data_IF_879488748114
#
_entry.id   IF_879488748114
#
_cell.length_a   1.000
_cell.length_b   1.000
_cell.length_c   1.000
_cell.angle_alpha   90.00
_cell.angle_beta   90.00
_cell.angle_gamma   90.00
#
_symmetry.space_group_name_H-M   'P 1'
#
loop_
_entity.id
_entity.type
_entity.pdbx_description
1 polymer ?
#
# COMPACT_ATOMS: atom_id res chain seq x y z
N UNK A 1 11.52 -5.08 16.61
CA UNK A 1 11.56 -5.05 14.74
C UNK A 1 12.42 -4.31 14.23
N UNK A 2 13.09 -4.64 13.37
CA UNK A 2 13.90 -3.86 12.78
C UNK A 2 13.50 -2.51 11.74
N UNK A 3 12.64 -3.33 11.25
CA UNK A 3 11.99 -1.76 10.36
C UNK A 3 10.79 -1.06 10.55
N UNK A 4 9.96 -1.75 11.53
CA UNK A 4 8.42 -0.67 11.87
C UNK A 4 8.58 -0.97 13.42
N UNK A 5 8.40 0.46 13.88
CA UNK A 5 8.50 0.94 15.39
C UNK A 5 6.68 1.03 15.60
N UNK A 6 6.79 0.30 16.88
CA UNK A 6 5.24 0.04 17.09
C UNK A 6 5.03 1.14 18.60
N UNK A 7 3.92 1.37 18.33
CA UNK A 7 3.53 2.46 19.83
C UNK A 7 1.74 2.79 20.19
N UNK A 8 1.67 2.29 21.18
CA UNK A 8 0.52 2.34 21.77
C UNK A 8 0.02 3.17 22.75
N UNK A 9 -0.67 3.66 22.28
CA UNK A 9 -1.51 5.07 23.09
C UNK A 9 -2.91 4.79 23.80
N UNK A 10 -3.31 4.79 24.59
CA UNK A 10 -4.70 4.08 25.38
C UNK A 10 -5.07 2.78 23.94
N UNK A 11 -6.45 3.06 23.15
CA UNK A 11 -6.82 2.33 22.47
C UNK A 11 -6.31 2.30 20.65
N UNK A 12 -5.30 2.98 20.87
CA UNK A 12 -4.88 3.76 19.33
C UNK A 12 -3.59 3.06 19.71
N UNK A 13 -2.99 2.54 18.43
CA UNK A 13 -2.11 1.56 17.62
C UNK A 13 -1.00 2.29 16.65
N UNK A 14 0.08 2.56 16.81
CA UNK A 14 0.72 3.24 15.67
C UNK A 14 1.43 2.63 15.56
N UNK A 15 1.79 2.32 14.11
CA UNK A 15 2.89 1.46 13.35
C UNK A 15 3.33 2.24 12.30
N UNK A 16 4.59 2.44 12.02
CA UNK A 16 5.64 3.12 11.83
C UNK A 16 6.41 2.38 10.74
N UNK A 17 6.43 2.92 9.54
CA UNK A 17 7.64 2.32 8.47
C UNK A 17 8.42 2.81 9.19
N UNK A 18 9.88 1.91 9.45
CA UNK A 18 11.24 2.92 10.03
C UNK A 18 12.36 2.62 9.38
N UNK A 19 12.32 3.37 8.18
CA UNK A 19 13.68 2.67 6.99
C UNK A 19 13.50 4.32 6.47
N UNK A 20 14.10 5.59 6.98
CA UNK A 20 13.92 6.53 6.62
C UNK A 20 15.11 7.14 5.52
N UNK A 21 16.10 6.17 5.67
CA UNK A 21 17.60 6.61 4.85
C UNK A 21 17.16 5.71 3.33
N UNK A 22 16.11 5.01 3.37
CA UNK A 22 15.63 5.02 1.97
C UNK A 22 14.23 5.19 1.74
N UNK A 23 13.58 6.31 2.40
CA UNK A 23 12.16 6.38 2.17
C UNK A 23 11.36 5.44 2.34
N UNK A 24 11.47 4.70 3.46
CA UNK A 24 10.29 3.97 4.05
C UNK A 24 10.01 2.82 2.80
N UNK A 25 11.01 2.42 1.94
CA UNK A 25 11.30 1.07 1.03
C UNK A 25 10.36 0.38 1.55
N UNK A 26 9.59 -0.91 0.86
CA UNK A 26 9.33 -1.96 1.11
C UNK A 26 10.43 -2.87 0.36
N UNK A 27 11.13 -3.67 0.97
CA UNK A 27 12.06 -4.57 1.47
C UNK A 27 11.36 -6.18 1.57
N UNK A 28 11.92 -7.35 0.77
CA UNK A 28 11.66 -8.34 1.39
C UNK A 28 11.05 -8.47 3.48
N UNK A 29 12.16 -8.39 3.57
CA UNK A 29 12.21 -8.17 5.20
C UNK A 29 10.93 -6.90 5.83
N UNK A 30 10.69 -5.75 5.44
CA UNK A 30 9.95 -4.44 5.65
C UNK A 30 8.64 -5.46 5.42
N UNK A 31 8.47 -6.57 4.23
CA UNK A 31 7.12 -7.11 3.94
C UNK A 31 6.62 -8.09 4.77
N UNK A 32 7.60 -8.66 5.23
CA UNK A 32 7.73 -9.67 6.60
C UNK A 32 7.23 -9.43 8.00
N UNK A 33 7.99 -7.88 8.39
CA UNK A 33 7.52 -7.43 9.42
C UNK A 33 6.17 -6.90 9.73
N UNK A 34 6.11 -6.46 8.54
CA UNK A 34 4.26 -5.25 8.12
C UNK A 34 3.43 -6.89 8.60
N UNK A 35 3.55 -8.06 7.63
CA UNK A 35 2.92 -9.03 7.97
C UNK A 35 2.67 -9.50 8.98
N UNK A 36 3.31 -9.76 10.15
CA UNK A 36 3.82 -10.36 11.11
C UNK A 36 3.17 -9.22 12.25
N UNK A 37 3.06 -8.31 11.95
CA UNK A 37 2.55 -7.12 12.99
C UNK A 37 1.23 -7.01 12.79
N UNK A 38 0.88 -7.25 11.36
CA UNK A 38 -0.72 -7.29 11.29
C UNK A 38 -1.10 -8.55 12.03
N UNK A 39 -1.11 -9.74 11.82
CA UNK A 39 -1.41 -11.03 12.42
C UNK A 39 -1.11 -11.02 14.01
N UNK A 40 -0.30 -10.39 14.47
CA UNK A 40 -0.21 -10.13 15.63
C UNK A 40 -1.00 -9.11 16.65
N UNK A 41 -1.81 -8.35 15.88
CA UNK A 41 -2.90 -7.71 15.93
C UNK A 41 -4.07 -8.28 16.32
N UNK A 42 -4.56 -9.11 15.88
CA UNK A 42 -5.27 -10.08 16.09
C UNK A 42 -5.62 -10.94 17.25
N UNK A 43 -4.33 -10.47 18.36
CA UNK A 43 -4.51 -11.26 19.71
C UNK A 43 -4.19 -9.83 20.63
N UNK A 44 -4.42 -8.46 19.63
CA UNK A 44 -4.38 -7.50 20.92
C UNK A 44 -5.59 -7.22 21.13
N UNK A 45 -6.59 -7.32 22.22
CA UNK A 45 -7.83 -7.27 22.71
C UNK A 45 -8.01 -5.40 23.11
N UNK A 46 -6.86 -4.80 23.10
CA UNK A 46 -6.92 -3.52 24.23
C UNK A 46 -7.11 -2.47 22.80
N UNK A 47 -6.35 -2.63 21.42
CA UNK A 47 -6.57 -1.14 20.95
C UNK A 47 -7.37 -1.85 19.64
N UNK A 48 -7.85 -0.89 19.65
CA UNK A 48 -9.34 -0.84 18.31
C UNK A 48 -9.22 0.17 17.38
N UNK A 49 -8.30 0.58 16.69
CA UNK A 49 -7.52 1.05 15.75
C UNK A 49 -6.27 1.28 15.62
N UNK A 50 -5.84 1.23 14.63
CA UNK A 50 -3.91 1.17 14.01
C UNK A 50 -3.99 2.00 12.88
N UNK A 51 -3.11 3.10 13.50
CA UNK A 51 -2.71 4.23 12.26
C UNK A 51 -1.25 3.38 11.78
N UNK A 52 -1.15 3.23 10.43
CA UNK A 52 -0.02 3.19 9.30
C UNK A 52 0.78 4.77 8.91
N UNK A 53 1.63 4.71 9.40
CA UNK A 53 2.43 5.82 8.83
C UNK A 53 3.77 5.54 8.51
N UNK A 54 4.38 6.50 7.83
CA UNK A 54 5.92 6.36 7.56
C UNK A 54 6.46 7.13 8.68
N UNK A 55 8.03 7.12 8.99
CA UNK A 55 9.07 8.33 9.77
C UNK A 55 9.76 8.77 9.05
N UNK A 56 9.54 9.77 9.43
CA UNK A 56 10.62 11.14 8.23
C UNK A 56 9.45 12.10 7.65
N UNK A 57 9.68 12.10 6.22
CA UNK A 57 8.76 12.77 5.11
C UNK A 57 8.27 12.27 4.46
N UNK A 58 7.98 10.47 4.26
CA UNK A 58 7.38 9.83 3.56
C UNK A 58 6.78 8.81 4.24
N UNK A 59 5.54 8.48 3.69
CA UNK A 59 5.08 6.85 4.03
C UNK A 59 5.82 5.98 3.47
N UNK A 60 6.34 5.90 1.89
CA UNK A 60 7.02 4.74 1.65
C UNK A 60 6.94 5.36 0.01
N UNK A 61 8.22 4.90 -0.68
CA UNK A 61 8.39 4.89 -1.80
C UNK A 61 8.40 3.69 -2.58
N UNK A 62 7.10 2.71 -2.24
CA UNK A 62 7.20 1.73 -2.51
C UNK A 62 8.35 0.78 -2.47
N UNK A 63 8.20 -0.52 -3.31
CA UNK A 63 9.46 -1.87 -3.53
C UNK A 63 10.58 -1.07 -3.74
N UNK A 64 11.29 -1.51 -2.73
CA UNK A 64 13.32 -1.27 -2.80
C UNK A 64 14.07 -2.22 -3.95
N UNK A 65 13.79 -1.36 -4.81
CA UNK A 65 14.45 -1.56 -6.22
C UNK A 65 15.91 -1.60 -6.01
N UNK A 66 16.52 -1.63 -4.98
CA UNK A 66 18.20 -1.34 -4.91
C UNK A 66 18.21 -2.96 -4.32
N UNK A 67 16.85 -3.47 -3.70
CA UNK A 67 17.23 -4.99 -3.33
C UNK A 67 18.22 -6.09 -4.14
N UNK A 68 18.74 -6.56 -3.56
CA UNK A 68 19.86 -7.46 -4.55
C UNK A 68 18.97 -8.71 -3.63
N UNK A 69 18.69 -9.11 -5.31
CA UNK A 69 17.84 -10.92 -4.92
C UNK A 69 18.99 -11.46 -5.31
N UNK A 70 18.56 -12.67 -5.04
CA UNK A 70 19.54 -13.76 -5.59
C UNK A 70 18.92 -14.44 -6.60
N UNK A 71 19.66 -15.02 -8.17
CA UNK A 71 19.05 -15.46 -9.09
C UNK A 71 17.93 -16.69 -8.85
N UNK A 72 17.08 -16.70 -8.72
CA UNK A 72 15.61 -17.68 -8.50
C UNK A 72 15.35 -18.38 -9.18
N UNK A 73 14.63 -19.74 -9.40
CA UNK A 73 13.99 -20.60 -10.00
C UNK A 73 12.53 -20.10 -10.53
N UNK A 74 12.26 -19.95 -11.53
CA UNK A 74 10.78 -19.48 -12.09
C UNK A 74 10.07 -19.97 -11.00
N UNK A 75 10.02 -21.54 -10.13
CA UNK A 75 8.97 -21.54 -9.33
C UNK A 75 9.48 -21.11 -8.05
N UNK A 76 10.69 -20.63 -7.62
CA UNK A 76 11.40 -19.97 -6.35
C UNK A 76 10.45 -18.71 -6.08
N UNK A 77 10.78 -18.02 -7.72
CA UNK A 77 10.02 -16.79 -8.14
C UNK A 77 8.64 -16.89 -7.76
N UNK A 78 7.78 -17.36 -8.09
CA UNK A 78 6.68 -17.75 -8.40
C UNK A 78 6.03 -18.06 -6.66
N UNK A 79 6.84 -18.53 -5.92
CA UNK A 79 6.15 -18.72 -4.69
C UNK A 79 6.89 -17.47 -3.67
N UNK A 80 8.01 -17.20 -4.17
CA UNK A 80 8.26 -15.68 -3.25
C UNK A 80 7.85 -14.55 -3.25
N UNK A 81 6.24 -14.76 -3.49
CA UNK A 81 5.83 -13.48 -3.42
C UNK A 81 5.53 -12.89 -2.17
N UNK A 82 6.02 -11.87 -1.19
CA UNK A 82 6.19 -11.59 -0.38
C UNK A 82 4.97 -10.01 -0.21
N UNK A 83 5.10 -9.68 -1.22
CA UNK A 83 3.83 -8.31 -1.66
C UNK A 83 2.45 -8.75 -1.06
N UNK A 84 2.21 -9.76 -2.36
CA UNK A 84 0.49 -10.17 -2.01
C UNK A 84 0.05 -10.62 -0.36
N UNK A 85 0.80 -11.45 0.17
CA UNK A 85 0.58 -12.14 1.58
C UNK A 85 0.82 -10.64 2.56
N UNK A 86 1.59 -9.55 2.57
CA UNK A 86 1.36 -8.79 3.18
C UNK A 86 0.42 -7.81 2.93
N UNK A 87 -0.50 -7.42 1.79
CA UNK A 87 -1.49 -7.07 1.72
C UNK A 87 -3.08 -7.47 2.11
N UNK A 88 -2.89 -8.79 2.11
CA UNK A 88 -3.76 -9.65 2.66
C UNK A 88 -3.75 -9.35 4.18
N UNK A 89 -2.60 -9.02 4.80
CA UNK A 89 -2.77 -9.23 6.07
C UNK A 89 -3.54 -8.43 6.73
N UNK A 90 -3.60 -7.09 5.81
CA UNK A 90 -4.35 -6.07 6.06
C UNK A 90 -6.08 -6.38 6.35
N UNK A 91 -6.38 -6.76 5.66
CA UNK A 91 -7.56 -7.34 5.75
C UNK A 91 -8.16 -8.38 6.61
N UNK A 92 -6.41 -9.08 7.49
CA UNK A 92 -7.34 -9.92 8.61
C UNK A 92 -6.88 -9.00 10.12
N UNK A 93 -6.29 -8.00 10.00
CA UNK A 93 -6.72 -6.85 10.61
C UNK A 93 -8.13 -6.47 11.36
N UNK A 94 -8.11 -6.98 12.63
CA UNK A 94 -9.74 -6.84 12.91
C UNK A 94 -9.74 -5.27 13.63
N UNK A 95 -8.91 -5.04 14.11
CA UNK A 95 -9.21 -3.13 14.75
C UNK A 95 -9.52 -2.23 13.37
N UNK A 96 -9.93 -1.12 13.03
CA UNK A 96 -9.94 0.07 12.22
C UNK A 96 -8.79 0.27 12.04
N UNK A 97 -8.88 0.41 10.80
CA UNK A 97 -7.13 0.83 10.43
C UNK A 97 -7.48 2.32 9.69
N UNK A 98 -6.08 3.09 9.33
CA UNK A 98 -6.17 4.33 8.88
C UNK A 98 -4.81 4.29 8.24
N UNK A 99 -4.74 4.79 7.40
CA UNK A 99 -3.21 5.12 6.96
C UNK A 99 -2.98 6.77 6.43
N UNK A 100 -2.24 7.10 7.10
CA UNK A 100 -1.77 7.97 7.76
C UNK A 100 -0.07 8.47 6.50
N UNK A 101 -0.56 9.18 5.92
CA UNK A 101 0.01 9.70 4.28
C UNK A 101 0.82 11.09 4.27
N UNK A 102 2.02 11.02 4.75
CA UNK A 102 2.86 12.43 4.23
C UNK A 102 3.90 11.58 2.55
N UNK A 103 4.17 12.84 2.27
CA UNK A 103 5.41 12.85 1.00
C UNK A 103 4.75 11.68 -0.21
N UNK A 104 5.63 10.77 -0.13
CA UNK A 104 5.72 9.69 -1.56
C UNK A 104 4.96 8.69 -1.00
N UNK A 105 3.85 8.03 -1.23
CA UNK A 105 3.38 6.93 -1.38
C UNK A 105 3.18 6.10 -2.92
N UNK A 106 4.18 5.13 -3.02
CA UNK A 106 4.12 4.89 -4.39
C UNK A 106 3.82 3.31 -4.50
N UNK A 107 3.72 2.83 -5.57
CA UNK A 107 3.93 1.54 -5.55
C UNK A 107 2.85 0.55 -4.79
N UNK A 108 3.88 -0.19 -4.45
CA UNK A 108 3.29 -1.34 -3.29
C UNK A 108 3.20 -0.60 -2.12
N UNK A 109 3.35 0.61 -1.70
CA UNK A 109 3.15 1.52 -1.02
C UNK A 109 1.79 2.09 -0.73
N UNK A 110 1.41 2.18 -1.82
CA UNK A 110 0.02 2.85 -2.42
C UNK A 110 -1.07 1.56 -2.08
N UNK A 111 -0.52 0.03 -2.44
CA UNK A 111 -1.68 -1.19 -1.82
C UNK A 111 -1.48 -1.24 -1.00
N UNK A 112 -0.70 -0.80 0.36
CA UNK A 112 -0.48 -0.76 1.40
C UNK A 112 -2.02 0.19 2.07
N UNK A 113 -1.54 1.57 1.47
CA UNK A 113 -2.77 2.71 1.82
C UNK A 113 -4.17 2.68 1.53
N UNK A 114 -4.02 1.69 0.42
CA UNK A 114 -5.77 0.82 -0.02
C UNK A 114 -6.71 0.17 0.27
N UNK A 115 -5.62 -0.73 0.99
CA UNK A 115 -6.25 -2.01 2.21
C UNK A 115 -6.31 -1.13 3.39
N UNK A 116 -6.24 -0.27 3.92
CA UNK A 116 -6.65 0.59 4.98
C UNK A 116 -7.96 0.90 4.91
N UNK A 117 -8.60 1.16 5.98
CA UNK A 117 -10.15 1.56 5.87
C UNK A 117 -10.10 2.48 5.53
N UNK A 118 -9.64 3.41 5.90
CA UNK A 118 -9.28 5.26 6.13
C UNK A 118 -7.62 5.48 5.45
N UNK A 119 -7.72 6.71 4.87
CA UNK A 119 -6.73 6.93 4.57
C UNK A 119 -6.85 8.35 4.45
N UNK A 120 -6.28 9.49 4.82
CA UNK A 120 -5.73 10.59 5.36
C UNK A 120 -4.77 11.03 4.94
N UNK A 121 -4.34 12.10 4.46
CA UNK A 121 -2.59 12.34 3.89
C UNK A 121 -2.68 14.32 4.01
N UNK A 122 -1.43 14.33 3.81
CA UNK A 122 -0.92 15.67 4.05
C UNK A 122 -1.12 16.29 2.70
N UNK A 123 -1.39 17.93 2.26
CA UNK A 123 -1.12 18.94 1.69
C UNK A 123 0.21 18.82 0.68
N UNK A 124 0.92 17.82 0.94
CA UNK A 124 2.40 17.23 0.21
C UNK A 124 2.28 16.25 -0.38
N UNK A 125 1.56 15.32 0.08
CA UNK A 125 1.24 13.71 -0.31
C UNK A 125 0.84 13.52 -1.87
N UNK A 126 2.13 12.71 -2.28
CA UNK A 126 1.97 12.47 -3.65
C UNK A 126 1.82 10.86 -3.62
N UNK A 127 0.82 10.52 -4.65
CA UNK A 127 0.50 8.59 -4.43
C UNK A 127 -0.14 8.42 -5.72
N UNK A 128 0.75 7.23 -6.28
CA UNK A 128 0.30 6.59 -7.48
C UNK A 128 0.89 5.17 -7.45
N UNK A 129 1.06 4.43 -8.69
CA UNK A 129 1.11 3.44 -8.95
C UNK A 129 2.34 3.15 -10.50
N UNK A 130 3.22 3.56 -10.10
CA UNK A 130 4.19 4.25 -11.27
C UNK A 130 4.66 2.42 -11.88
N UNK A 131 4.24 1.36 -11.53
CA UNK A 131 4.20 0.10 -12.54
C UNK A 131 4.68 -0.03 -13.35
N UNK A 132 3.95 0.49 -14.34
CA UNK A 132 3.91 0.37 -15.98
C UNK A 132 5.35 1.50 -16.28
N UNK A 133 5.89 2.36 -16.08
CA UNK A 133 7.43 3.24 -16.06
C UNK A 133 7.99 2.09 -15.72
N UNK A 134 8.32 0.98 -15.10
CA UNK A 134 9.18 -0.36 -15.10
C UNK A 134 8.87 -1.52 -15.83
N UNK A 135 7.58 -1.36 -16.63
CA UNK A 135 7.36 -2.11 -17.80
C UNK A 135 6.47 -3.32 -16.89
N UNK A 136 5.80 -3.17 -15.70
CA UNK A 136 5.31 -4.52 -15.32
C UNK A 136 3.79 -3.73 -14.81
N UNK A 137 2.95 -5.21 -14.64
CA UNK A 137 1.63 -4.63 -14.27
C UNK A 137 1.69 -4.40 -12.91
N UNK A 138 0.60 -3.60 -12.80
CA UNK A 138 0.36 -3.43 -10.97
C UNK A 138 -0.14 -4.56 -9.75
N UNK A 139 0.54 -4.94 -9.11
CA UNK A 139 0.65 -6.80 -8.18
C UNK A 139 0.28 -6.35 -6.88
N UNK A 140 0.09 -7.08 -5.89
CA UNK A 140 0.32 -6.72 -5.11
C UNK A 140 -1.00 -6.76 -4.59
N UNK A 141 -2.31 -6.99 -5.64
CA UNK A 141 -3.86 -6.83 -5.17
C UNK A 141 -4.08 -5.38 -5.62
N UNK A 142 -3.36 -4.42 -5.84
CA UNK A 142 -3.32 -2.93 -6.08
C UNK A 142 -4.53 -2.45 -6.90
N UNK A 143 -4.82 -3.61 -8.08
CA UNK A 143 -5.77 -2.76 -9.47
C UNK A 143 -7.15 -2.89 -8.85
N UNK A 144 -7.62 -3.90 -8.42
CA UNK A 144 -8.95 -4.15 -7.80
C UNK A 144 -9.33 -3.21 -6.31
N UNK A 145 -8.03 -2.81 -5.58
CA UNK A 145 -8.16 -1.79 -4.66
C UNK A 145 -8.37 -0.53 -5.02
N UNK A 146 -7.52 0.09 -6.16
CA UNK A 146 -7.95 1.04 -6.97
C UNK A 146 -8.76 1.44 -7.90
N UNK A 147 -9.48 0.66 -8.52
CA UNK A 147 -10.58 0.39 -8.91
C UNK A 147 -12.18 0.73 -7.79
N UNK A 148 -11.87 -0.24 -6.61
CA UNK A 148 -13.22 0.53 -5.74
C UNK A 148 -13.05 1.55 -5.36
N UNK A 149 -11.96 2.05 -4.71
CA UNK A 149 -11.32 3.59 -4.60
C UNK A 149 -12.56 4.91 -5.23
N UNK A 150 -11.61 4.91 -6.65
CA UNK A 150 -11.79 5.76 -7.64
C UNK A 150 -12.62 5.21 -8.70
N UNK A 151 -12.26 4.03 -8.62
CA UNK A 151 -13.96 3.84 -9.73
C UNK A 151 -12.92 3.44 -11.13
N UNK A 152 -13.64 2.61 -12.15
CA UNK A 152 -12.19 1.88 -13.39
C UNK A 152 -11.51 2.81 -14.20
N UNK A 153 -12.26 4.24 -14.42
CA UNK A 153 -11.84 5.12 -15.49
C UNK A 153 -10.41 5.88 -14.83
N UNK A 154 -10.54 6.26 -13.55
CA UNK A 154 -9.34 7.08 -12.69
C UNK A 154 -8.35 5.87 -12.53
N UNK A 155 -8.69 4.26 -12.20
CA UNK A 155 -8.23 3.55 -11.45
C UNK A 155 -7.12 3.45 -13.15
N UNK A 156 -7.61 3.59 -14.23
CA UNK A 156 -6.99 3.14 -15.50
C UNK A 156 -6.04 4.14 -15.92
N UNK A 157 -6.21 5.86 -15.72
CA UNK A 157 -5.87 6.29 -15.33
C UNK A 157 -4.82 6.70 -15.04
N UNK A 158 -4.72 6.53 -13.46
CA UNK A 158 -3.46 6.09 -12.85
C UNK A 158 -2.23 5.04 -12.56
N UNK A 159 -2.90 3.87 -13.47
CA UNK A 159 -2.58 2.88 -13.58
C UNK A 159 -1.80 2.57 -14.89
N UNK A 160 -2.38 3.32 -15.42
CA UNK A 160 -1.45 3.08 -16.62
C UNK A 160 -1.00 3.57 -17.51
N UNK A 161 -1.50 5.54 -16.93
CA UNK A 161 -0.71 6.58 -17.00
C UNK A 161 0.45 6.64 -16.27
N UNK A 162 0.53 5.47 -15.13
CA UNK A 162 1.68 5.66 -14.28
C UNK A 162 2.23 7.02 -14.11
N UNK A 163 2.01 8.08 -13.29
CA UNK A 163 1.83 9.27 -13.02
C UNK A 163 1.47 9.46 -11.56
N UNK A 164 2.25 10.53 -10.54
CA UNK A 164 1.84 9.83 -9.45
C UNK A 164 0.89 11.45 -9.50
N UNK A 165 -0.76 11.49 -8.75
CA UNK A 165 -1.72 12.38 -8.05
C UNK A 165 -1.64 12.90 -6.82
N UNK A 166 -1.42 14.31 -6.95
CA UNK A 166 -1.52 14.83 -5.75
C UNK A 166 -2.83 14.79 -4.86
N UNK A 167 -2.48 15.38 -3.61
CA UNK A 167 -3.78 15.37 -2.53
C UNK A 167 -4.93 15.96 -3.09
N UNK A 168 -5.28 16.82 -3.84
CA UNK A 168 -6.42 17.81 -3.71
C UNK A 168 -6.98 17.05 -4.99
N UNK A 169 -6.41 16.20 -5.91
CA UNK A 169 -7.02 15.51 -7.23
C UNK A 169 -7.40 14.09 -6.04
N UNK A 170 -6.55 13.47 -4.89
CA UNK A 170 -7.14 12.34 -4.48
C UNK A 170 -7.88 12.56 -4.03
N UNK A 171 -8.60 13.72 -3.12
CA UNK A 171 -9.51 13.70 -2.23
C UNK A 171 -10.55 14.16 -3.28
N UNK A 172 -10.66 14.62 -4.51
CA UNK A 172 -11.80 14.65 -5.17
C UNK A 172 -12.17 13.94 -5.95
N UNK A 173 -11.64 13.04 -5.85
CA UNK A 173 -11.83 11.08 -6.84
C UNK A 173 -12.40 10.55 -5.46
N UNK A 174 -12.48 10.76 -4.00
CA UNK A 174 -12.39 9.93 -3.11
C UNK A 174 -11.63 8.85 -2.92
N UNK A 175 -10.68 9.23 -2.80
CA UNK A 175 -9.35 8.29 -2.79
C UNK A 175 -9.09 8.34 -1.33
N UNK A 176 -8.76 9.78 -0.99
CA UNK A 176 -8.38 10.01 0.49
C UNK A 176 -9.76 10.51 1.32
N UNK A 177 -9.86 9.91 2.20
CA UNK A 177 -10.96 10.59 3.09
C UNK A 177 -11.29 12.04 3.87
N UNK A 178 -9.62 12.55 4.06
CA UNK A 178 -9.36 14.08 4.33
C UNK A 178 -8.04 14.19 3.57
N UNK A 179 -7.51 15.46 3.71
CA UNK A 179 -6.02 16.46 3.56
C UNK A 179 -5.92 17.47 4.30
N UNK A 180 -5.00 17.73 5.45
CA UNK A 180 -4.85 18.35 6.10
C UNK A 180 -3.08 18.73 5.69
N UNK A 181 -3.09 20.12 6.40
CA UNK A 181 -1.55 20.55 6.15
C UNK A 181 -0.66 20.01 7.09
N UNK A 182 0.93 19.56 6.52
CA UNK A 182 1.85 18.45 7.29
C UNK A 182 2.03 18.68 8.45
N UNK A 183 1.91 19.49 8.82
CA UNK A 183 2.19 19.53 10.51
C UNK A 183 0.72 19.00 11.30
N UNK A 184 -0.45 19.18 10.52
CA UNK A 184 -1.40 18.96 11.58
C UNK A 184 -1.92 17.80 11.03
N UNK A 185 -1.15 16.64 10.23
CA UNK A 185 -2.05 15.52 9.82
C UNK A 185 -1.71 14.26 10.60
N UNK A 186 -0.76 14.29 11.84
CA UNK A 186 -0.80 13.56 12.86
C UNK A 186 -1.82 13.84 13.62
N UNK A 187 -1.97 14.40 13.95
CA UNK A 187 -3.42 14.94 15.08
C UNK A 187 -4.40 14.91 14.35
N UNK A 188 -4.56 14.81 13.18
CA UNK A 188 -6.02 14.54 12.66
C UNK A 188 -6.19 13.25 12.37
N UNK A 189 -4.92 12.39 12.04
CA UNK A 189 -5.16 11.28 12.36
C UNK A 189 -5.18 10.32 13.71
N UNK A 190 -5.29 11.51 14.53
CA UNK A 190 -5.45 10.76 16.06
C UNK A 190 -6.87 11.11 15.91
N UNK A 191 -7.19 12.38 15.77
CA UNK A 191 -8.44 12.36 15.87
C UNK A 191 -9.52 11.47 15.28
N UNK A 192 -9.11 11.16 14.18
CA UNK A 192 -10.30 10.41 13.25
C UNK A 192 -9.86 8.72 14.48
N UNK A 193 -8.80 8.47 14.42
CA UNK A 193 -8.80 7.24 14.74
C UNK A 193 -9.39 7.14 16.93
N UNK A 194 -9.61 8.27 17.56
CA UNK A 194 -10.08 8.72 18.86
C UNK A 194 -11.69 8.50 18.25
N UNK A 195 -12.20 9.13 17.46
CA UNK A 195 -13.76 9.12 17.01
C UNK A 195 -13.84 7.74 17.09
N UNK A 196 -13.21 6.62 16.11
CA UNK A 196 -13.60 5.41 16.18
C UNK A 196 -13.45 4.25 17.33
N UNK A 197 -11.97 4.37 17.68
CA UNK A 197 -11.68 4.20 18.98
C UNK A 197 -13.15 4.21 20.26
N UNK A 198 -13.85 5.45 20.33
CA UNK A 198 -15.13 5.31 21.10
C UNK A 198 -16.20 4.76 20.55
N UNK A 199 -15.91 4.34 19.92
CA UNK A 199 -17.60 2.89 19.35
C UNK A 199 -17.01 1.66 19.87
N UNK A 200 -18.65 1.00 20.60
CA UNK A 200 -18.16 -0.34 20.35
C UNK A 200 -17.48 -1.38 19.95
N UNK A 201 -15.91 -1.83 20.20
CA UNK A 201 -14.99 -2.51 19.22
C UNK A 201 -15.92 -3.85 18.29
N UNK A 202 -16.50 -4.67 19.31
CA UNK A 202 -17.11 -6.02 19.06
C UNK A 202 -17.89 -5.17 17.55
N UNK A 203 -18.93 -4.47 17.62
CA UNK A 203 -19.63 -4.02 16.61
C UNK A 203 -18.73 -3.37 15.66
N UNK A 204 -18.20 -2.39 16.04
CA UNK A 204 -17.27 -1.77 14.83
C UNK A 204 -16.56 -2.70 13.83
N UNK A 205 -16.32 -3.81 14.54
CA UNK A 205 -14.94 -4.89 13.93
C UNK A 205 -16.13 -5.53 12.48
N UNK A 206 -17.20 -6.08 13.62
CA UNK A 206 -18.40 -7.45 12.82
C UNK A 206 -18.71 -6.10 11.64
N UNK A 207 -18.77 -4.66 11.51
CA UNK A 207 -19.22 -3.66 10.62
C UNK A 207 -18.21 -3.92 9.50
N UNK A 208 -17.30 -3.61 9.67
CA UNK A 208 -15.70 -3.52 9.25
C UNK A 208 -15.76 -4.99 8.07
N UNK A 209 -15.70 -6.31 9.32
CA UNK A 209 -15.41 -7.35 8.37
C UNK A 209 -17.03 -7.79 7.59
N UNK A 210 -17.81 -7.43 7.62
CA UNK A 210 -19.15 -7.97 6.14
C UNK A 210 -18.88 -6.90 5.77
N UNK A 211 -18.66 -5.45 5.32
CA UNK A 211 -18.09 -4.62 4.51
C UNK A 211 -17.18 -5.14 3.33
N UNK A 212 -15.84 -5.72 4.37
CA UNK A 212 -14.96 -6.24 3.60
C UNK A 212 -15.19 -7.59 2.45
N UNK A 213 -15.95 -8.59 3.43
CA UNK A 213 -16.64 -9.52 2.12
C UNK A 213 -17.27 -9.62 1.41
N UNK A 214 -18.55 -8.25 1.63
CA UNK A 214 -19.08 -7.45 0.46
C UNK A 214 -18.28 -7.22 -0.83
N UNK A 215 -17.23 -6.24 -0.32
CA UNK A 215 -16.74 -5.67 -1.26
C UNK A 215 -15.44 -6.44 -1.85
N UNK A 216 -15.03 -7.50 -1.24
CA UNK A 216 -13.79 -7.98 -2.09
C UNK A 216 -13.89 -9.72 -2.63
N UNK A 217 -15.62 -10.05 -1.88
CA UNK A 217 -16.16 -11.42 -2.43
C UNK A 217 -15.48 -11.54 -3.50
N UNK A 218 -15.29 -11.18 -5.09
CA UNK A 218 -14.89 -11.36 -6.43
C UNK A 218 -13.44 -11.10 -6.85
N UNK A 219 -13.25 -10.87 -5.51
CA UNK A 219 -11.33 -10.33 -5.98
C UNK A 219 -10.20 -11.62 -6.24
N UNK A 220 -10.82 -12.92 -5.31
CA UNK A 220 -9.86 -13.76 -5.70
C UNK A 220 -10.02 -14.55 -6.48
N UNK A 221 -11.19 -14.43 -7.01
CA UNK A 221 -11.70 -14.74 -8.78
C UNK A 221 -10.83 -14.52 -10.15
N UNK A 222 -10.73 -13.35 -9.34
CA UNK A 222 -9.51 -12.60 -10.85
C UNK A 222 -8.20 -11.99 -10.60
N UNK A 223 -7.75 -12.40 -9.50
CA UNK A 223 -6.57 -11.77 -8.88
C UNK A 223 -5.42 -12.93 -8.22
N UNK A 224 -6.13 -14.39 -8.34
CA UNK A 224 -5.00 -15.12 -8.17
C UNK A 224 -3.99 -15.42 -9.43
N UNK A 225 -3.95 -14.68 -10.39
CA UNK A 225 -3.23 -14.79 -11.52
C UNK A 225 -2.54 -13.55 -11.48
N UNK A 226 -2.76 -12.48 -10.52
CA UNK A 226 -2.09 -11.45 -10.13
C UNK A 226 -0.76 -11.28 -10.60
N UNK A 227 0.43 -12.42 -9.48
CA UNK A 227 1.70 -12.51 -9.58
C UNK A 227 1.98 -13.05 -11.03
N UNK A 228 0.79 -13.76 -11.69
CA UNK A 228 1.61 -14.43 -13.06
C UNK A 228 1.80 -13.81 -14.21
N UNK A 229 0.81 -12.93 -14.09
CA UNK A 229 0.74 -11.47 -14.99
C UNK A 229 1.93 -10.87 -14.81
N UNK A 230 2.18 -10.41 -13.48
CA UNK A 230 3.95 -9.49 -13.30
C UNK A 230 5.03 -10.72 -13.66
N UNK A 231 5.31 -12.40 -13.67
CA UNK A 231 6.12 -13.26 -14.19
C UNK A 231 6.23 -12.79 -15.86
N UNK A 232 5.11 -12.73 -16.22
CA UNK A 232 5.14 -12.57 -17.45
C UNK A 232 5.85 -11.79 -18.37
N UNK A 233 5.35 -10.15 -17.30
CA UNK A 233 6.02 -8.89 -18.19
C UNK A 233 6.99 -8.91 -17.42
N UNK A 234 7.91 -9.38 -16.39
CA UNK A 234 9.20 -9.47 -15.90
C UNK A 234 10.15 -10.01 -17.44
N UNK A 235 9.49 -11.10 -18.10
CA UNK A 235 10.06 -11.96 -18.96
C UNK A 235 9.97 -11.12 -20.66
N UNK A 236 9.70 -9.64 -20.71
CA UNK A 236 9.70 -8.96 -21.84
C UNK A 236 10.71 -8.34 -22.01
N UNK A 237 11.42 -7.62 -23.25
CA UNK A 237 12.26 -6.73 -23.49
C UNK A 237 11.81 -5.19 -23.60
N UNK A 238 10.61 -5.10 -23.81
CA UNK A 238 10.17 -4.05 -22.78
C UNK A 238 10.15 -3.65 -21.40
N UNK A 239 9.91 -4.67 -20.73
CA UNK A 239 10.48 -4.49 -19.38
C UNK A 239 11.84 -3.91 -19.12
N UNK A 240 13.06 -5.02 -19.76
CA UNK A 240 14.56 -4.39 -19.56
C UNK A 240 14.75 -2.76 -20.31
N UNK A 241 14.14 -2.86 -20.83
CA UNK A 241 14.04 -1.46 -21.34
C UNK A 241 13.72 0.18 -20.82
N UNK A 242 12.34 -0.62 -20.30
CA UNK A 242 11.58 0.66 -19.08
C UNK A 242 12.84 0.37 -17.37
N UNK A 243 13.46 -0.29 -17.22
CA UNK A 243 14.06 0.03 -16.02
C UNK A 243 15.42 0.89 -16.92
N UNK A 244 15.78 0.06 -17.80
CA UNK A 244 17.37 0.38 -18.53
C UNK A 244 16.91 2.26 -18.56
N UNK A 245 15.98 2.88 -19.14
CA UNK A 245 15.74 3.85 -19.62
C UNK A 245 15.35 5.23 -18.04
N UNK A 246 14.57 4.33 -17.65
CA UNK A 246 14.71 4.59 -15.99
C UNK A 246 15.67 5.30 -15.39
N UNK A 247 16.62 4.40 -15.20
CA UNK A 247 18.32 4.48 -14.41
C UNK A 247 19.24 5.91 -15.45
N UNK A 248 19.07 5.87 -17.04
CA UNK A 248 19.39 6.01 -17.89
C UNK A 248 18.87 7.42 -18.02
N UNK A 249 17.70 7.25 -17.61
CA UNK A 249 16.87 9.24 -17.67
C UNK A 249 16.68 9.76 -18.76
N UNK A 250 16.63 8.83 -19.86
CA UNK A 250 15.90 8.62 -21.23
C UNK A 250 14.11 7.99 -21.52
N UNK A 251 13.67 8.84 -22.65
CA UNK A 251 12.56 8.14 -22.85
C UNK A 251 12.49 6.62 -23.40
N UNK A 252 11.98 5.86 -22.95
CA UNK A 252 11.52 4.48 -23.51
C UNK A 252 11.39 4.20 -24.63
N UNK A 253 12.16 3.06 -25.29
CA UNK A 253 11.18 2.45 -26.86
C UNK A 253 10.89 1.25 -26.63
N UNK A 254 9.78 1.33 -26.65
CA UNK A 254 8.80 0.14 -26.70
C UNK A 254 8.06 -0.78 -28.00
N UNK A 255 8.66 -2.27 -27.42
CA UNK A 255 8.31 -2.82 -28.91
C UNK A 255 7.08 -3.80 -29.02
N UNK A 256 6.65 -4.11 -27.52
CA UNK A 256 5.76 -5.04 -27.27
C UNK A 256 5.56 -6.73 -27.20
N UNK A 257 7.26 -6.71 -26.98
CA UNK A 257 8.22 -7.86 -26.95
C UNK A 257 8.66 -8.13 -25.79
#
# INVERSE_FOLDING_TARGET
>A
MKYIDIKKEGHICWVYLDREEAMNALSTDVLKEITEVNLSLNEDLESRVVIYAGKGDHFSAGADLKEKQKPLSKLEAWRNNYGKPAIYSFFEVNQITIAAIDGYCLGGAACIASACDFRIASDKALLGYPEINLGINLNWFGLPLAVRLIGPAKAKKMVIGGENENSETLLSWGFYDEVHPKNELMNAAKRMAELYASKPPLAAQMIKNSVNELVYATDDATMHMDYDQTLLTHETKDRREAVLSFFEKRDPEFTGD
#
